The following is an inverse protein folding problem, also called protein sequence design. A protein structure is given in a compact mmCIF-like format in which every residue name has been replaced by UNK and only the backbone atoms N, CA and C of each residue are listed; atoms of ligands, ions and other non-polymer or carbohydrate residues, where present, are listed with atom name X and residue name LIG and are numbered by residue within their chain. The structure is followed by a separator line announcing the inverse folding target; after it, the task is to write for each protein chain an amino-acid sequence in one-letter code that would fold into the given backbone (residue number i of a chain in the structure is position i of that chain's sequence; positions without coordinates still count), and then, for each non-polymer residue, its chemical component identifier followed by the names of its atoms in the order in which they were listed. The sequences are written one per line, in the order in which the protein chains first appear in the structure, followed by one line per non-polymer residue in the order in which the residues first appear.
data_IF_783000102854
#
_entry.id   IF_783000102854
#
_cell.length_a   1.000
_cell.length_b   1.000
_cell.length_c   1.000
_cell.angle_alpha   90.00
_cell.angle_beta   90.00
_cell.angle_gamma   90.00
#
_symmetry.space_group_name_H-M   'P 1'
#
loop_
_entity.id
_entity.type
_entity.pdbx_description
1 polymer ?
#
# COMPACT_ATOMS: atom_id res chain seq x y z
N UNK A 1 -65.17 -3.19 17.80
CA UNK A 1 -64.33 -3.44 17.08
C UNK A 1 -63.38 -3.07 16.59
N UNK A 2 -63.19 -1.63 16.09
CA UNK A 2 -62.02 -0.85 15.86
C UNK A 2 -61.03 -0.43 17.17
N UNK A 3 -61.10 -1.04 18.22
CA UNK A 3 -59.38 -0.66 19.20
C UNK A 3 -58.84 -2.08 19.05
N UNK A 4 -59.48 -2.99 18.92
CA UNK A 4 -58.82 -4.22 18.90
C UNK A 4 -57.41 -4.17 17.87
N UNK A 5 -58.08 -3.49 16.57
CA UNK A 5 -57.24 -3.27 14.91
C UNK A 5 -56.31 -2.56 15.43
N UNK A 6 -56.27 -1.18 16.40
CA UNK A 6 -55.29 0.01 16.17
C UNK A 6 -54.04 -1.10 17.27
N UNK A 7 -54.50 -1.77 18.11
CA UNK A 7 -53.60 -1.78 18.77
C UNK A 7 -52.78 -3.33 18.42
N UNK A 8 -53.44 -4.29 16.88
CA UNK A 8 -52.53 -5.44 17.02
C UNK A 8 -51.46 -4.64 15.67
N UNK A 9 -51.83 -3.59 14.92
CA UNK A 9 -51.20 -2.84 14.35
C UNK A 9 -49.97 -2.01 14.82
N UNK A 10 -50.15 -1.85 15.78
CA UNK A 10 -49.30 -0.79 16.85
C UNK A 10 -48.01 -1.87 17.09
N UNK A 11 -48.52 -2.99 18.07
CA UNK A 11 -47.54 -4.02 18.40
C UNK A 11 -46.94 -4.43 17.22
N UNK A 12 -47.24 -4.60 15.93
CA UNK A 12 -46.77 -5.09 15.11
C UNK A 12 -45.37 -4.33 14.01
N UNK A 13 -45.92 -2.69 14.27
CA UNK A 13 -44.94 -1.71 14.30
C UNK A 13 -43.90 -1.40 15.10
N UNK A 14 -44.30 -1.99 16.66
CA UNK A 14 -43.44 -1.87 17.20
C UNK A 14 -42.49 -3.45 17.44
N UNK A 15 -42.12 -4.48 16.87
CA UNK A 15 -42.14 -5.68 16.44
C UNK A 15 -40.59 -5.16 15.20
N UNK A 16 -41.36 -4.43 14.39
CA UNK A 16 -40.19 -4.25 13.83
C UNK A 16 -39.18 -3.37 13.62
N UNK A 17 -39.43 -2.60 14.95
CA UNK A 17 -37.80 -1.37 15.14
C UNK A 17 -37.10 -2.33 15.99
N UNK A 18 -37.40 -3.72 16.86
CA UNK A 18 -36.02 -4.34 17.38
C UNK A 18 -35.20 -5.14 16.28
N UNK A 19 -34.97 -5.28 15.41
CA UNK A 19 -33.96 -5.82 14.46
C UNK A 19 -32.81 -4.72 15.13
N UNK A 20 -32.24 -5.12 16.23
CA UNK A 20 -30.79 -4.76 16.51
C UNK A 20 -29.82 -4.78 15.05
N UNK A 21 -29.29 -3.69 14.50
CA UNK A 21 -28.41 -3.44 13.90
C UNK A 21 -27.23 -4.45 14.51
N UNK A 22 -26.95 -6.04 13.69
CA UNK A 22 -25.66 -6.52 14.27
C UNK A 22 -24.86 -5.35 13.79
N UNK A 23 -23.27 -4.74 14.64
CA UNK A 23 -22.63 -4.42 13.69
C UNK A 23 -21.76 -5.25 12.85
N UNK A 24 -22.03 -5.08 11.74
CA UNK A 24 -20.73 -5.24 10.88
C UNK A 24 -19.17 -4.96 11.32
N UNK A 25 -18.61 -5.87 11.60
CA UNK A 25 -17.23 -5.39 11.59
C UNK A 25 -16.65 -6.03 13.01
N UNK A 26 -15.33 -6.00 13.26
CA UNK A 26 -14.90 -6.40 14.46
C UNK A 26 -14.79 -5.35 15.34
N UNK A 27 -15.67 -5.29 16.50
CA UNK A 27 -16.20 -3.61 17.44
C UNK A 27 -14.13 -3.49 17.69
N UNK A 28 -14.31 -2.53 16.99
CA UNK A 28 -12.92 -1.47 17.16
C UNK A 28 -13.52 -0.82 18.40
N UNK A 29 -13.20 -0.61 19.80
CA UNK A 29 -14.06 0.19 21.25
C UNK A 29 -13.60 1.66 20.57
N UNK A 30 -14.53 2.23 20.05
CA UNK A 30 -14.48 3.74 19.67
C UNK A 30 -13.76 4.72 20.86
N UNK A 31 -12.73 4.80 20.58
CA UNK A 31 -11.76 5.79 21.64
C UNK A 31 -12.66 6.70 22.07
N UNK A 32 -12.71 7.02 23.82
CA UNK A 32 -13.74 7.34 24.68
C UNK A 32 -13.60 8.85 24.26
N UNK A 33 -12.94 9.20 23.39
CA UNK A 33 -12.68 10.59 22.84
C UNK A 33 -12.88 10.63 21.10
N UNK A 34 -14.15 11.06 20.93
CA UNK A 34 -14.05 11.33 19.01
C UNK A 34 -13.37 12.50 19.04
N UNK A 35 -12.55 12.29 18.39
CA UNK A 35 -11.40 13.56 17.74
C UNK A 35 -12.16 14.39 16.77
N UNK A 36 -12.31 15.55 16.77
CA UNK A 36 -13.01 16.91 15.97
C UNK A 36 -12.04 16.53 14.76
N UNK A 37 -12.40 16.34 13.39
CA UNK A 37 -11.70 16.66 12.24
C UNK A 37 -11.54 17.72 11.86
N UNK A 38 -12.12 19.15 12.45
CA UNK A 38 -12.23 20.39 11.37
C UNK A 38 -12.39 21.35 13.03
N UNK A 39 -11.91 22.13 12.70
CA UNK A 39 -11.46 23.59 13.51
C UNK A 39 -12.82 23.73 13.10
N UNK A 40 -13.76 25.02 13.75
CA UNK A 40 -15.25 25.45 13.86
C UNK A 40 -14.44 27.14 13.20
N UNK A 41 -13.64 27.34 12.52
CA UNK A 41 -12.90 27.83 11.70
C UNK A 41 -12.58 27.62 10.06
N UNK A 42 -12.84 28.06 9.29
CA UNK A 42 -12.15 27.70 7.43
C UNK A 42 -10.50 27.33 7.99
N UNK A 43 -10.34 26.39 7.57
CA UNK A 43 -9.29 25.90 7.06
C UNK A 43 -7.78 26.62 6.74
N UNK A 44 -8.02 27.58 6.32
CA UNK A 44 -7.15 28.71 5.65
C UNK A 44 -7.22 29.69 6.77
N UNK A 45 -7.96 29.96 7.53
CA UNK A 45 -8.02 30.86 8.41
C UNK A 45 -7.51 30.33 9.68
N UNK A 46 -7.55 28.68 10.30
CA UNK A 46 -6.79 28.37 11.15
C UNK A 46 -5.42 27.85 10.78
N UNK A 47 -4.94 27.58 9.78
CA UNK A 47 -3.38 27.47 8.92
C UNK A 47 -2.87 29.10 9.37
N UNK A 48 -3.64 30.58 8.93
CA UNK A 48 -2.94 31.67 9.05
C UNK A 48 -3.51 32.01 10.67
N UNK A 49 -3.53 31.47 11.91
CA UNK A 49 -3.35 31.80 13.15
C UNK A 49 -4.61 32.28 13.29
N UNK A 50 -5.68 32.25 13.08
CA UNK A 50 -7.39 32.72 13.32
C UNK A 50 -7.70 30.99 13.73
N UNK A 51 -7.15 31.07 15.04
CA UNK A 51 -7.77 29.48 15.94
C UNK A 51 -9.23 29.22 16.07
N UNK A 52 -9.58 30.37 16.44
CA UNK A 52 -11.13 30.28 17.27
C UNK A 52 -10.83 29.64 18.72
N UNK A 53 -11.85 28.37 18.72
CA UNK A 53 -11.60 27.66 19.92
C UNK A 53 -10.72 26.48 19.93
N UNK A 54 -9.55 26.12 20.58
CA UNK A 54 -8.69 25.26 20.52
C UNK A 54 -9.20 24.38 21.19
N UNK A 55 -9.25 22.88 20.70
CA UNK A 55 -10.17 21.91 21.48
C UNK A 55 -8.83 20.66 21.47
N UNK A 56 -9.21 19.97 22.82
CA UNK A 56 -7.71 18.89 22.95
C UNK A 56 -8.06 18.06 22.63
N UNK A 57 -9.48 17.13 22.21
CA UNK A 57 -10.28 16.44 20.77
C UNK A 57 -9.76 16.48 19.21
N UNK A 58 -8.90 17.73 18.68
CA UNK A 58 -8.90 17.78 17.82
C UNK A 58 -7.30 16.95 17.66
N UNK A 59 -7.27 16.43 15.64
CA UNK A 59 -6.21 16.02 15.14
C UNK A 59 -4.93 16.56 15.69
N UNK A 60 -4.03 15.91 15.56
CA UNK A 60 -2.54 15.92 15.88
C UNK A 60 -2.10 17.06 15.24
N UNK A 61 -2.63 16.77 13.95
CA UNK A 61 -1.94 17.99 12.78
C UNK A 61 -2.71 19.83 12.86
N UNK A 62 -4.06 19.32 13.43
CA UNK A 62 -4.28 20.77 13.49
C UNK A 62 -4.17 21.22 14.68
N UNK A 63 -3.60 20.11 15.72
CA UNK A 63 -3.03 20.61 17.29
C UNK A 63 -1.25 21.35 17.23
N UNK A 64 -1.05 20.55 16.04
CA UNK A 64 0.58 21.10 15.60
C UNK A 64 0.46 22.30 15.05
N UNK A 65 -0.25 23.00 14.08
CA UNK A 65 -0.66 23.97 13.49
C UNK A 65 -1.30 25.23 15.18
N UNK A 66 -1.53 24.64 16.10
CA UNK A 66 -2.34 25.56 17.48
C UNK A 66 -0.97 25.95 17.76
N UNK A 67 -0.05 24.76 18.10
CA UNK A 67 0.99 25.00 18.44
C UNK A 67 2.11 26.18 18.33
N UNK A 68 2.45 25.59 16.68
CA UNK A 68 3.17 26.79 16.38
C UNK A 68 2.70 28.15 16.24
N UNK A 69 1.26 28.30 16.44
CA UNK A 69 0.95 30.07 16.52
C UNK A 69 1.02 30.26 18.16
N UNK A 70 0.55 30.14 18.75
CA UNK A 70 0.31 29.71 20.08
C UNK A 70 2.09 29.99 20.83
N UNK A 71 3.08 28.96 20.47
CA UNK A 71 4.18 29.60 20.68
C UNK A 71 5.22 31.03 19.97
N UNK A 72 4.46 31.42 19.13
CA UNK A 72 4.61 32.71 18.70
C UNK A 72 5.93 32.19 17.18
N UNK A 73 5.72 30.79 16.50
CA UNK A 73 6.83 30.27 15.65
C UNK A 73 5.73 30.53 14.56
N UNK A 74 4.47 30.52 14.12
CA UNK A 74 3.69 30.62 13.36
C UNK A 74 4.09 29.52 12.17
N UNK A 75 3.18 29.69 11.38
CA UNK A 75 3.67 28.99 9.85
C UNK A 75 3.87 30.09 8.57
N UNK A 76 4.76 29.52 7.72
CA UNK A 76 4.33 30.01 6.97
C UNK A 76 3.40 30.18 5.61
N UNK A 77 3.68 30.23 4.44
CA UNK A 77 2.61 30.69 3.05
C UNK A 77 2.74 29.03 3.07
N UNK A 78 3.37 28.52 2.37
CA UNK A 78 3.48 26.91 1.87
C UNK A 78 3.41 26.19 3.02
N UNK A 79 3.85 26.16 4.16
CA UNK A 79 3.19 25.01 5.68
C UNK A 79 2.19 25.99 5.85
N UNK A 80 1.24 26.55 5.57
CA UNK A 80 -0.17 26.95 5.50
C UNK A 80 -0.57 26.14 4.26
N UNK A 81 -0.51 26.48 3.58
CA UNK A 81 -1.16 25.63 2.42
C UNK A 81 -0.91 23.89 2.71
N UNK A 82 0.30 23.54 3.01
CA UNK A 82 0.61 22.25 3.01
C UNK A 82 0.27 21.37 4.15
N UNK A 83 -0.85 22.23 5.29
CA UNK A 83 -1.74 21.98 6.55
C UNK A 83 -3.22 21.71 5.72
N UNK A 84 -3.40 22.94 5.18
CA UNK A 84 -4.55 22.54 4.39
C UNK A 84 -5.05 21.27 3.89
N UNK A 85 -3.76 21.17 2.93
CA UNK A 85 -4.09 19.92 1.99
C UNK A 85 -3.76 18.97 3.12
N UNK A 86 -3.36 18.66 3.98
CA UNK A 86 -3.31 17.44 4.87
C UNK A 86 -4.36 17.31 5.58
N UNK A 87 -5.16 18.40 6.02
CA UNK A 87 -6.73 18.50 6.87
C UNK A 87 -7.53 18.09 5.81
N UNK A 88 -7.50 18.51 4.22
CA UNK A 88 -8.69 18.42 3.40
C UNK A 88 -8.13 16.29 2.85
N UNK A 89 -7.16 16.18 2.93
CA UNK A 89 -7.31 15.05 2.70
C UNK A 89 -7.47 13.61 3.69
N UNK A 90 -7.31 14.14 4.72
CA UNK A 90 -7.89 13.68 6.35
C UNK A 90 -8.93 13.59 6.31
N UNK A 91 -10.17 14.26 5.91
CA UNK A 91 -11.35 14.38 6.14
C UNK A 91 -11.93 13.58 4.86
N UNK A 92 -11.44 13.85 3.58
CA UNK A 92 -12.11 13.30 1.97
C UNK A 92 -11.85 11.56 1.81
N UNK A 93 -10.85 11.55 2.86
CA UNK A 93 -9.59 10.12 2.97
C UNK A 93 -9.93 9.90 1.31
N UNK A 94 -8.94 10.57 0.45
CA UNK A 94 -8.53 10.63 -0.77
C UNK A 94 -7.37 10.71 -1.18
N UNK A 95 -6.58 10.15 0.48
CA UNK A 95 -5.12 9.42 -0.10
C UNK A 95 -4.66 8.20 -0.86
N UNK A 96 -6.17 7.72 -0.95
CA UNK A 96 -6.29 6.46 -1.51
C UNK A 96 -6.39 6.37 -2.48
N UNK A 97 -6.65 7.36 -3.40
CA UNK A 97 -7.06 7.05 -5.02
C UNK A 97 -5.86 8.20 -5.20
N UNK A 98 -5.06 7.79 -5.73
CA UNK A 98 -3.83 8.18 -6.73
C UNK A 98 -4.30 7.83 -8.34
N UNK A 99 -4.94 8.93 -8.41
CA UNK A 99 -5.97 9.08 -9.65
C UNK A 99 -4.31 9.78 -10.52
N UNK A 100 -3.87 10.24 -10.36
CA UNK A 100 -2.63 10.52 -10.79
C UNK A 100 -1.81 9.25 -11.62
N UNK A 101 -2.00 7.83 -11.34
CA UNK A 101 -1.43 7.22 -11.78
C UNK A 101 -2.63 7.03 -13.25
N UNK A 102 -3.51 7.12 -13.22
CA UNK A 102 -4.35 6.55 -14.26
C UNK A 102 -4.04 7.54 -15.44
N UNK A 103 -3.81 9.12 -14.83
CA UNK A 103 -3.27 10.02 -15.82
C UNK A 103 -1.99 9.58 -16.42
N UNK A 104 -0.91 9.17 -15.64
CA UNK A 104 -0.07 8.75 -15.95
C UNK A 104 -0.10 7.27 -17.28
N UNK A 105 -0.53 6.57 -16.81
CA UNK A 105 -1.23 5.13 -17.55
C UNK A 105 -1.71 6.00 -19.18
N UNK A 106 -2.65 6.79 -19.07
CA UNK A 106 -3.51 7.45 -20.21
C UNK A 106 -2.05 7.76 -20.94
N UNK A 107 -1.62 9.47 -20.62
CA UNK A 107 -0.94 9.54 -21.44
C UNK A 107 0.42 8.20 -22.13
N UNK A 108 0.74 7.31 -21.30
CA UNK A 108 1.78 6.22 -21.84
C UNK A 108 0.93 5.72 -23.05
N UNK A 109 -0.35 4.88 -23.16
CA UNK A 109 -0.95 4.44 -24.06
C UNK A 109 -1.24 5.76 -25.47
N UNK A 110 -1.63 6.16 -25.08
CA UNK A 110 -1.63 7.87 -25.80
C UNK A 110 -0.50 7.78 -27.02
N UNK A 111 0.63 7.74 -25.98
CA UNK A 111 1.98 8.31 -26.76
C UNK A 111 2.33 6.91 -27.40
N UNK A 112 2.51 5.65 -27.29
CA UNK A 112 2.85 4.02 -27.07
C UNK A 112 1.35 4.23 -28.85
N UNK A 113 0.30 4.42 -28.83
CA UNK A 113 -0.57 4.58 -30.34
C UNK A 113 -0.04 5.23 -31.29
N UNK A 114 0.67 6.46 -31.33
CA UNK A 114 2.14 6.99 -32.24
C UNK A 114 2.48 5.94 -33.07
N UNK A 115 3.43 4.77 -32.58
CA UNK A 115 4.64 3.87 -32.90
C UNK A 115 3.48 2.33 -33.14
N UNK A 116 2.74 2.05 -32.35
CA UNK A 116 2.22 0.76 -31.95
C UNK A 116 1.13 0.62 -33.09
N UNK A 117 0.74 -0.23 -33.81
CA UNK A 117 -0.74 -0.88 -34.25
C UNK A 117 -1.69 -0.55 -33.39
N UNK A 118 -2.79 -0.11 -33.84
CA UNK A 118 -4.08 0.00 -32.96
C UNK A 118 -4.57 -1.26 -32.28
N UNK A 119 -4.28 -2.54 -32.93
CA UNK A 119 -4.53 -3.81 -33.15
C UNK A 119 -3.95 -4.11 -32.03
N UNK A 120 -2.83 -3.88 -31.91
CA UNK A 120 -1.77 -4.29 -30.51
C UNK A 120 -2.50 -4.29 -29.34
N UNK A 121 -2.95 -5.35 -28.56
CA UNK A 121 -3.42 -4.65 -26.98
C UNK A 121 -1.92 -4.44 -26.40
N UNK A 122 -2.23 -3.10 -25.68
CA UNK A 122 -1.45 -3.36 -24.09
C UNK A 122 -1.27 -3.94 -23.62
N UNK A 123 -0.21 -4.60 -22.50
CA UNK A 123 -0.08 -5.42 -21.26
C UNK A 123 -1.49 -4.72 -20.35
N UNK A 124 -1.43 -6.22 -19.38
CA UNK A 124 -2.50 -5.63 -18.36
C UNK A 124 -1.57 -4.96 -17.70
N UNK A 125 -1.73 -3.23 -17.03
CA UNK A 125 -0.75 -2.71 -16.00
C UNK A 125 -1.35 -2.92 -14.60
N UNK A 126 -2.75 -2.89 -14.58
CA UNK A 126 -3.02 -2.92 -13.66
C UNK A 126 -3.67 -4.37 -12.83
N UNK A 127 -2.97 -5.08 -11.50
CA UNK A 127 -2.76 -5.76 -11.00
C UNK A 127 -2.21 -6.24 -9.66
N UNK A 128 -2.92 -6.47 -8.63
CA UNK A 128 -2.68 -6.69 -7.54
C UNK A 128 -0.96 -7.62 -6.93
N UNK A 129 -0.30 -7.09 -6.55
CA UNK A 129 1.09 -7.75 -6.27
C UNK A 129 0.81 -7.97 -4.29
N UNK A 130 -0.20 -9.68 -3.90
CA UNK A 130 0.02 -9.85 -2.92
C UNK A 130 0.94 -10.84 -2.84
N UNK A 131 2.03 -10.80 -1.57
CA UNK A 131 2.92 -11.15 -0.99
C UNK A 131 2.65 -12.26 0.32
N UNK A 132 1.48 -12.99 0.07
CA UNK A 132 1.74 -14.27 0.83
C UNK A 132 1.27 -14.00 2.82
N UNK A 133 1.84 -12.98 2.88
CA UNK A 133 1.31 -12.88 4.73
C UNK A 133 1.85 -11.64 4.59
N UNK A 134 0.36 -11.08 4.90
CA UNK A 134 0.47 -9.57 5.36
C UNK A 134 -0.35 -8.50 4.32
N UNK A 135 -0.76 -7.56 4.69
CA UNK A 135 -1.79 -6.56 3.60
C UNK A 135 -0.56 -5.82 3.28
N UNK A 136 0.44 -6.11 2.66
CA UNK A 136 1.37 -4.72 2.19
C UNK A 136 0.82 -4.60 0.71
N UNK A 137 -0.60 -4.20 0.50
CA UNK A 137 -0.54 -4.17 -1.17
C UNK A 137 0.53 -2.48 -1.82
N UNK A 138 1.32 -2.71 -2.52
CA UNK A 138 1.84 -1.69 -3.26
C UNK A 138 1.82 -1.73 -4.83
N UNK A 139 1.21 -0.52 -5.46
CA UNK A 139 1.18 -0.37 -6.83
C UNK A 139 3.03 -0.30 -7.31
N UNK A 140 3.14 -1.97 -8.13
CA UNK A 140 4.11 -2.44 -8.49
C UNK A 140 4.63 -1.60 -9.61
N UNK A 141 4.28 -0.80 -10.27
CA UNK A 141 4.42 0.54 -11.30
C UNK A 141 3.68 1.30 -11.02
N UNK A 142 4.20 2.60 -10.36
CA UNK A 142 4.07 3.73 -10.25
C UNK A 142 4.18 4.70 -11.38
N UNK A 143 3.39 5.95 -11.06
CA UNK A 143 3.34 7.36 -12.02
C UNK A 143 4.60 7.74 -12.68
N UNK A 144 5.70 7.68 -12.15
CA UNK A 144 6.80 8.11 -12.51
C UNK A 144 7.38 7.12 -13.60
N UNK A 145 7.12 5.96 -13.39
CA UNK A 145 7.39 4.63 -14.19
C UNK A 145 6.87 5.02 -15.57
N UNK A 146 5.77 5.45 -15.71
CA UNK A 146 4.67 5.79 -17.13
C UNK A 146 5.05 6.74 -17.06
N UNK A 147 5.52 7.97 -16.82
CA UNK A 147 5.80 9.30 -17.10
C UNK A 147 7.79 9.09 -17.51
N UNK A 148 8.50 8.34 -17.23
CA UNK A 148 9.38 8.49 -17.64
C UNK A 148 9.76 7.41 -18.37
N UNK A 149 8.84 6.33 -18.72
CA UNK A 149 8.45 5.96 -20.13
C UNK A 149 8.12 6.79 -21.40
N UNK A 150 6.92 7.20 -21.26
CA UNK A 150 5.99 8.26 -22.25
C UNK A 150 7.51 9.31 -22.67
N UNK A 151 8.21 9.76 -21.63
CA UNK A 151 9.34 11.01 -21.80
C UNK A 151 10.01 10.56 -22.81
N UNK A 152 10.84 9.34 -22.53
CA UNK A 152 11.76 8.56 -23.28
C UNK A 152 11.32 8.44 -24.75
N UNK A 153 9.76 7.49 -24.61
CA UNK A 153 9.10 7.05 -25.97
C UNK A 153 8.98 8.84 -26.98
N UNK A 154 8.89 9.88 -26.40
CA UNK A 154 8.73 10.84 -26.93
C UNK A 154 9.99 11.68 -27.53
N UNK A 155 11.38 11.61 -26.88
CA UNK A 155 12.36 11.70 -27.06
C UNK A 155 12.84 10.55 -28.31
N UNK A 156 12.69 9.17 -28.49
CA UNK A 156 13.02 8.51 -29.33
C UNK A 156 12.32 9.07 -30.42
N UNK A 157 10.95 9.25 -30.53
CA UNK A 157 9.97 9.46 -31.60
C UNK A 157 10.58 10.70 -32.36
N UNK A 158 11.04 11.45 -31.65
CA UNK A 158 11.61 12.64 -31.93
C UNK A 158 12.75 13.18 -32.77
N UNK A 159 13.97 11.95 -32.21
CA UNK A 159 15.14 11.77 -32.68
C UNK A 159 15.03 10.76 -33.88
N UNK A 160 14.43 9.91 -34.45
CA UNK A 160 14.37 8.64 -34.94
C UNK A 160 12.97 8.45 -35.83
N UNK A 161 11.97 9.17 -35.67
CA UNK A 161 10.40 8.88 -36.13
C UNK A 161 9.86 8.10 -35.61
N UNK A 162 8.30 7.85 -35.70
CA UNK A 162 7.50 6.88 -35.17
C UNK A 162 7.62 5.60 -36.04
N UNK A 163 7.94 5.58 -37.03
CA UNK A 163 7.91 4.09 -37.59
C UNK A 163 9.19 3.49 -37.90
N UNK A 164 10.33 3.98 -36.97
CA UNK A 164 11.99 3.10 -36.81
C UNK A 164 11.91 2.11 -36.54
N UNK A 165 12.53 0.91 -36.74
CA UNK A 165 12.52 -0.30 -36.45
C UNK A 165 12.45 -0.33 -34.70
N UNK A 166 13.70 0.32 -34.45
CA UNK A 166 14.37 0.41 -33.09
C UNK A 166 13.26 1.05 -32.32
N UNK A 167 12.71 2.18 -32.36
CA UNK A 167 11.56 2.70 -32.03
C UNK A 167 10.32 2.09 -31.54
N UNK A 168 10.21 0.61 -32.62
CA UNK A 168 8.83 -0.04 -32.61
C UNK A 168 9.37 -1.27 -31.54
N UNK A 169 10.84 -1.79 -31.55
CA UNK A 169 11.36 -2.50 -30.84
C UNK A 169 11.64 -1.92 -29.24
N UNK A 170 12.09 -1.08 -29.80
CA UNK A 170 11.71 -0.10 -27.71
C UNK A 170 10.59 -0.32 -27.29
N UNK A 171 9.46 -0.21 -27.95
CA UNK A 171 7.93 0.02 -27.29
C UNK A 171 7.59 -1.50 -27.34
N UNK A 172 7.93 -2.45 -27.54
CA UNK A 172 7.62 -4.09 -27.68
C UNK A 172 8.29 -4.46 -26.29
N UNK A 173 10.01 -3.61 -26.01
CA UNK A 173 9.85 -4.22 -24.77
C UNK A 173 9.91 -3.33 -23.38
N UNK A 174 9.36 -2.44 -23.97
CA UNK A 174 8.73 -1.30 -22.46
C UNK A 174 7.23 -2.37 -22.44
N UNK A 175 6.50 -2.93 -23.00
CA UNK A 175 5.31 -3.58 -22.98
C UNK A 175 5.66 -4.98 -22.02
N UNK A 176 6.98 -5.34 -22.22
CA UNK A 176 7.02 -6.39 -21.62
C UNK A 176 7.78 -5.86 -20.21
N UNK A 177 8.36 -5.00 -19.73
CA UNK A 177 8.07 -4.23 -18.77
C UNK A 177 6.93 -3.95 -18.00
N UNK A 178 6.21 -3.80 -19.10
CA UNK A 178 4.92 -2.87 -18.15
C UNK A 178 4.18 -4.37 -17.47
N UNK A 179 4.46 -5.64 -18.84
CA UNK A 179 3.70 -6.47 -18.32
C UNK A 179 4.17 -7.23 -16.92
N UNK A 180 4.87 -6.91 -16.30
CA UNK A 180 5.11 -7.22 -14.65
C UNK A 180 4.86 -6.00 -13.89
N UNK A 181 3.91 -5.20 -13.81
CA UNK A 181 3.19 -5.01 -13.14
C UNK A 181 1.91 -5.36 -12.78
N UNK A 182 1.70 -5.97 -13.27
CA UNK A 182 0.38 -7.32 -13.06
C UNK A 182 0.89 -8.33 -12.54
N UNK A 183 1.86 -8.76 -12.01
CA UNK A 183 2.44 -10.31 -11.43
C UNK A 183 3.00 -10.92 -12.67
N UNK A 184 3.61 -10.33 -13.75
CA UNK A 184 4.19 -11.18 -14.85
C UNK A 184 5.86 -11.35 -14.51
N UNK A 185 6.34 -12.06 -15.10
CA UNK A 185 8.03 -12.61 -14.84
C UNK A 185 8.42 -12.33 -16.71
N UNK A 186 8.41 -11.46 -17.27
CA UNK A 186 8.49 -11.47 -18.35
C UNK A 186 9.93 -10.43 -18.25
N UNK A 187 10.62 -11.05 -19.11
CA UNK A 187 11.98 -10.38 -19.54
C UNK A 187 12.23 -9.97 -20.77
N UNK A 188 12.90 -8.31 -21.53
CA UNK A 188 12.62 -8.25 -22.66
C UNK A 188 13.60 -9.29 -23.60
N UNK A 189 13.71 -9.30 -24.66
CA UNK A 189 14.82 -9.79 -25.66
C UNK A 189 15.72 -9.15 -25.72
N UNK A 190 16.92 -9.54 -25.67
CA UNK A 190 18.02 -8.82 -25.86
C UNK A 190 17.95 -7.77 -27.25
N UNK A 191 18.67 -6.82 -27.32
CA UNK A 191 18.61 -5.67 -28.56
C UNK A 191 18.90 -6.17 -29.79
N UNK A 192 18.81 -6.19 -30.87
CA UNK A 192 18.78 -6.71 -31.93
C UNK A 192 20.36 -6.37 -32.27
N UNK A 193 20.97 -7.90 -32.99
CA UNK A 193 22.38 -7.98 -33.32
C UNK A 193 22.94 -6.56 -34.45
N UNK A 194 23.63 -5.42 -34.04
CA UNK A 194 23.97 -4.11 -34.65
C UNK A 194 23.02 -3.01 -34.40
N UNK A 195 21.71 -3.15 -33.20
CA UNK A 195 21.18 -2.05 -32.75
C UNK A 195 22.05 -1.20 -32.26
N UNK A 196 21.90 -0.03 -32.82
CA UNK A 196 22.38 1.61 -32.33
C UNK A 196 22.63 1.92 -30.64
N UNK A 197 23.78 2.14 -30.32
CA UNK A 197 24.11 2.04 -28.97
C UNK A 197 23.42 2.74 -27.90
N UNK A 198 21.97 3.97 -28.27
CA UNK A 198 21.02 4.01 -27.63
C UNK A 198 19.79 2.96 -27.38
N UNK A 199 19.95 2.09 -28.13
CA UNK A 199 18.81 1.07 -28.33
C UNK A 199 19.47 0.18 -27.07
N UNK A 200 20.64 -0.19 -27.14
CA UNK A 200 21.33 -1.11 -26.26
C UNK A 200 20.98 -0.31 -25.26
N UNK A 201 21.59 0.39 -24.75
CA UNK A 201 21.24 1.06 -23.66
C UNK A 201 20.20 1.17 -23.22
N UNK A 202 19.01 1.71 -23.47
CA UNK A 202 17.88 1.82 -22.91
C UNK A 202 17.36 0.29 -22.68
N UNK A 203 17.97 -0.70 -23.57
CA UNK A 203 17.34 -2.06 -23.19
C UNK A 203 18.18 -2.28 -22.12
N UNK A 204 19.77 -2.12 -21.58
CA UNK A 204 19.88 -2.68 -20.76
C UNK A 204 19.16 -1.70 -19.44
N UNK A 205 18.76 -0.79 -19.38
CA UNK A 205 18.09 -0.66 -18.50
C UNK A 205 16.28 -0.75 -18.38
N UNK A 206 16.01 -1.25 -19.85
CA UNK A 206 14.27 -2.00 -19.77
C UNK A 206 14.70 -3.60 -18.84
N UNK A 207 15.40 -4.06 -18.90
CA UNK A 207 16.05 -5.41 -18.78
C UNK A 207 16.01 -5.53 -16.75
N UNK A 208 16.60 -4.14 -16.51
CA UNK A 208 16.84 -3.66 -15.17
C UNK A 208 16.00 -3.65 -14.50
N UNK A 209 14.73 -2.89 -15.21
CA UNK A 209 13.52 -2.76 -14.80
C UNK A 209 12.14 -3.71 -14.78
N UNK A 210 12.78 -4.51 -15.67
CA UNK A 210 11.80 -5.65 -16.03
C UNK A 210 12.06 -6.63 -14.44
N UNK A 211 12.79 -6.72 -14.28
CA UNK A 211 13.83 -7.40 -13.26
C UNK A 211 13.06 -6.95 -11.70
N UNK A 212 13.69 -5.78 -11.62
CA UNK A 212 13.14 -5.06 -9.86
C UNK A 212 11.26 -5.49 -10.28
N UNK A 213 10.29 -5.15 -11.71
CA UNK A 213 8.83 -5.18 -11.35
C UNK A 213 8.42 -6.81 -11.56
N UNK A 214 9.28 -7.38 -11.55
CA UNK A 214 9.36 -8.94 -11.56
C UNK A 214 9.68 -9.47 -9.91
N UNK A 215 9.97 -8.83 -9.39
CA UNK A 215 10.27 -9.13 -7.53
C UNK A 215 12.24 -9.71 -7.62
N UNK A 216 12.55 -9.98 -8.68
CA UNK A 216 13.72 -10.40 -8.76
C UNK A 216 14.97 -9.63 -8.39
N UNK A 217 14.70 -8.83 -6.91
CA UNK A 217 15.59 -8.05 -6.34
C UNK A 217 17.50 -7.87 -6.60
N UNK A 218 17.42 -9.07 -6.63
CA UNK A 218 18.88 -9.57 -6.58
C UNK A 218 19.73 -9.06 -8.08
N UNK A 219 18.84 -9.44 -8.76
CA UNK A 219 19.39 -9.12 -10.22
C UNK A 219 18.94 -8.16 -11.23
N UNK A 220 17.89 -7.35 -10.48
CA UNK A 220 17.63 -5.96 -10.29
C UNK A 220 18.90 -5.26 -10.08
N UNK A 221 19.55 -5.25 -8.44
CA UNK A 221 20.46 -4.64 -8.23
C UNK A 221 21.65 -4.73 -8.92
N UNK A 222 22.31 -5.76 -9.43
CA UNK A 222 23.12 -6.16 -9.71
C UNK A 222 23.20 -5.39 -11.57
N UNK A 223 22.23 -5.49 -11.93
CA UNK A 223 21.34 -4.79 -13.52
C UNK A 223 21.85 -3.16 -13.60
N UNK A 224 21.29 -2.62 -12.56
CA UNK A 224 21.21 -1.12 -12.08
C UNK A 224 22.54 -0.89 -11.62
N UNK A 225 23.61 -1.59 -10.91
CA UNK A 225 25.00 -1.21 -10.26
C UNK A 225 25.39 -1.14 -11.82
N UNK A 226 25.19 -2.04 -13.21
CA UNK A 226 26.46 -2.31 -13.98
C UNK A 226 25.85 -0.88 -14.83
N UNK A 227 24.60 -0.29 -15.10
CA UNK A 227 24.22 0.54 -15.64
C UNK A 227 24.80 1.84 -14.94
N UNK A 228 24.82 1.98 -13.70
CA UNK A 228 25.51 3.08 -13.11
C UNK A 228 26.93 2.83 -13.22
N UNK A 229 27.87 2.27 -13.48
CA UNK A 229 29.03 1.84 -13.58
C UNK A 229 29.62 2.06 -15.55
N UNK A 230 28.34 2.32 -16.29
CA UNK A 230 28.85 2.69 -17.14
C UNK A 230 28.60 4.10 -17.85
N UNK A 231 29.93 4.75 -17.84
CA UNK A 231 30.01 6.08 -17.76
C UNK A 231 29.27 6.97 -19.43
N UNK A 232 29.32 5.93 -20.25
CA UNK A 232 28.34 6.40 -21.27
C UNK A 232 26.65 6.01 -21.47
N UNK A 233 26.19 5.30 -20.11
CA UNK A 233 24.94 5.17 -20.26
C UNK A 233 24.16 6.85 -19.87
N UNK A 234 22.78 7.17 -20.66
CA UNK A 234 22.02 8.35 -19.82
C UNK A 234 21.59 7.66 -18.95
N UNK A 235 21.14 6.49 -18.57
CA UNK A 235 20.82 6.02 -17.41
C UNK A 235 21.35 5.94 -15.91
N UNK A 236 22.78 6.24 -16.09
CA UNK A 236 23.42 6.35 -15.15
C UNK A 236 22.92 6.38 -13.43
N UNK A 237 22.25 7.96 -13.64
CA UNK A 237 22.07 8.52 -12.23
C UNK A 237 21.10 8.20 -11.90
N UNK A 238 20.33 7.80 -13.01
CA UNK A 238 18.62 6.66 -12.68
C UNK A 238 19.06 5.76 -11.98
N UNK A 239 20.08 4.87 -12.36
CA UNK A 239 20.58 3.39 -12.02
C UNK A 239 21.07 3.75 -10.93
N UNK A 240 21.84 4.44 -10.24
CA UNK A 240 22.42 4.52 -8.86
C UNK A 240 21.12 4.89 -7.92
N UNK A 241 20.38 5.45 -8.57
CA UNK A 241 18.93 5.99 -7.54
C UNK A 241 17.86 4.56 -7.36
N UNK A 242 17.92 3.86 -8.42
CA UNK A 242 16.86 2.37 -8.67
C UNK A 242 18.26 1.19 -8.13
N UNK A 243 18.92 1.26 -7.83
CA UNK A 243 19.92 0.47 -6.87
C UNK A 243 19.21 0.53 -4.99
N UNK A 244 19.44 1.90 -4.52
CA UNK A 244 18.53 1.82 -3.50
C UNK A 244 17.10 1.11 -3.23
N UNK A 245 16.49 1.78 -4.49
CA UNK A 245 15.21 1.69 -4.05
C UNK A 245 14.69 0.35 -3.74
N UNK A 246 15.66 -0.53 -4.96
CA UNK A 246 15.79 -1.91 -5.35
C UNK A 246 15.96 -2.30 -3.38
N UNK A 247 17.07 -2.20 -3.04
CA UNK A 247 17.37 -2.56 -1.93
C UNK A 247 16.45 -2.10 -0.84
N UNK A 248 15.40 -0.93 -0.61
CA UNK A 248 14.30 -0.73 0.19
C UNK A 248 13.75 -1.44 -0.12
N UNK A 249 13.09 -1.93 -1.20
CA UNK A 249 11.63 -2.81 -1.42
C UNK A 249 12.13 -3.93 -1.34
N UNK A 250 13.28 -4.36 -1.55
CA UNK A 250 13.62 -5.83 -0.91
C UNK A 250 13.12 -6.44 0.56
N UNK A 251 14.15 -4.85 1.39
CA UNK A 251 14.07 -4.93 3.09
C UNK A 251 12.79 -4.64 3.23
N UNK A 252 11.83 -3.99 2.57
CA UNK A 252 10.21 -4.15 2.96
C UNK A 252 9.53 -5.17 2.85
N UNK A 253 9.96 -6.22 1.94
CA UNK A 253 9.35 -7.55 1.72
C UNK A 253 10.34 -8.64 2.28
N UNK A 254 11.25 -8.33 3.34
CA UNK A 254 11.67 -9.36 4.10
C UNK A 254 11.15 -9.51 5.01
N UNK A 255 11.03 -11.39 5.08
CA UNK A 255 10.63 -11.93 6.64
C UNK A 255 11.19 -11.92 7.75
N UNK A 256 12.44 -12.10 7.60
CA UNK A 256 13.74 -11.60 8.26
C UNK A 256 13.91 -10.46 8.96
N UNK A 257 13.62 -9.92 10.15
CA UNK A 257 14.05 -8.61 10.55
C UNK A 257 15.48 -8.22 10.45
N UNK A 258 16.55 -9.60 10.25
CA UNK A 258 18.29 -9.05 10.08
C UNK A 258 17.93 -8.82 8.68
N UNK A 259 17.96 -9.47 8.00
CA UNK A 259 17.94 -9.46 6.82
C UNK A 259 17.61 -8.00 5.99
N UNK A 260 16.02 -7.47 6.45
CA UNK A 260 15.54 -6.04 6.22
C UNK A 260 16.75 -5.16 6.91
N UNK A 261 17.17 -5.66 8.20
CA UNK A 261 18.25 -4.23 8.04
C UNK A 261 19.36 -4.13 7.76
N UNK A 262 20.24 -5.26 7.11
CA UNK A 262 21.04 -5.43 6.58
C UNK A 262 20.83 -4.40 5.29
N UNK A 263 19.79 -4.88 4.44
CA UNK A 263 19.45 -4.36 3.39
C UNK A 263 19.06 -2.67 3.29
N UNK A 264 18.29 -2.15 4.60
CA UNK A 264 18.55 -1.07 5.06
C UNK A 264 19.62 -0.63 4.94
N UNK A 265 20.78 -0.47 6.02
CA UNK A 265 22.17 -0.44 5.62
C UNK A 265 22.68 -0.14 4.34
N UNK A 266 22.79 -1.34 3.56
CA UNK A 266 23.29 -1.43 2.54
C UNK A 266 22.79 -0.40 1.53
N UNK A 267 21.30 0.19 1.26
CA UNK A 267 20.37 1.08 0.73
C UNK A 267 21.51 2.72 1.37
N UNK A 268 21.42 2.50 2.43
CA UNK A 268 21.06 3.95 3.18
C UNK A 268 23.34 4.33 2.33
N UNK A 269 23.53 2.91 3.07
CA UNK A 269 25.18 3.06 2.41
C UNK A 269 25.33 3.54 0.76
N UNK A 270 24.65 3.23 -0.14
CA UNK A 270 24.18 3.22 -1.08
C UNK A 270 24.02 4.85 -1.86
N UNK A 271 23.20 5.17 -1.01
CA UNK A 271 22.31 6.53 -1.13
C UNK A 271 23.29 7.47 -0.99
N UNK A 272 24.37 7.84 -0.13
CA UNK A 272 25.06 8.68 0.63
C UNK A 272 26.36 8.57 0.09
N UNK A 273 27.04 7.55 -0.81
CA UNK A 273 28.22 7.50 -1.56
C UNK A 273 28.05 7.83 -3.25
N UNK A 274 26.54 7.44 -3.54
CA UNK A 274 26.61 7.33 -4.90
C UNK A 274 25.59 8.25 -5.41
N UNK A 275 24.45 8.43 -4.70
CA UNK A 275 23.91 9.59 -5.08
C UNK A 275 23.81 10.88 -4.50
N UNK A 276 24.29 12.04 -5.42
CA UNK A 276 24.88 13.07 -5.59
C UNK A 276 23.26 14.04 -4.94
N UNK A 277 23.44 14.79 -3.73
CA UNK A 277 22.33 15.69 -3.14
C UNK A 277 22.45 16.70 -4.22
N UNK A 278 23.06 17.10 -4.61
CA UNK A 278 22.36 18.25 -5.79
C UNK A 278 22.05 17.76 -7.01
N UNK A 279 22.05 16.40 -7.41
CA UNK A 279 21.98 15.92 -8.79
C UNK A 279 20.53 15.66 -8.80
N UNK A 280 19.99 14.84 -9.91
CA UNK A 280 18.68 15.03 -10.36
C UNK A 280 17.81 14.23 -9.37
N UNK A 281 18.75 13.35 -8.70
CA UNK A 281 17.61 12.22 -7.97
C UNK A 281 17.58 12.71 -5.90
N UNK A 282 18.91 13.84 -5.86
CA UNK A 282 18.60 14.40 -4.34
C UNK A 282 17.34 14.71 -3.67
N UNK A 283 16.44 14.98 -3.95
CA UNK A 283 15.28 15.22 -3.39
C UNK A 283 14.43 13.78 -2.93
N UNK A 284 14.96 13.50 -4.06
CA UNK A 284 14.14 11.81 -4.19
C UNK A 284 14.89 10.76 -2.93
N UNK A 285 16.20 11.02 -2.94
CA UNK A 285 17.24 9.99 -2.43
C UNK A 285 17.04 10.32 -0.45
N UNK A 286 16.51 11.87 -0.24
CA UNK A 286 16.68 12.13 1.19
C UNK A 286 15.60 11.66 1.06
N UNK A 287 14.31 11.91 0.59
CA UNK A 287 13.13 10.77 0.92
C UNK A 287 12.69 9.57 1.32
N UNK A 288 14.27 8.58 0.23
CA UNK A 288 14.33 7.35 1.36
C UNK A 288 15.25 7.19 1.92
N UNK A 289 15.88 8.21 2.68
CA UNK A 289 16.82 8.22 3.55
C UNK A 289 15.57 8.49 4.58
N UNK A 290 14.68 8.89 4.92
CA UNK A 290 13.52 9.70 5.73
C UNK A 290 12.83 8.64 5.77
N UNK A 291 12.68 7.59 5.08
CA UNK A 291 11.82 6.26 5.12
C UNK A 291 12.76 5.48 5.28
N UNK A 292 13.97 4.96 5.32
CA UNK A 292 15.33 3.86 5.98
C UNK A 292 14.98 4.59 8.08
N UNK A 293 15.05 6.22 8.62
CA UNK A 293 15.06 6.00 9.89
C UNK A 293 13.82 6.26 9.94
N UNK A 294 12.67 6.31 9.17
CA UNK A 294 10.95 5.68 9.94
C UNK A 294 10.98 4.51 10.10
N UNK A 295 11.94 3.56 9.39
CA UNK A 295 11.07 1.92 9.52
C UNK A 295 12.51 1.29 10.82
N UNK A 296 13.43 1.69 10.89
CA UNK A 296 15.16 1.22 11.60
C UNK A 296 14.48 2.13 12.71
N UNK A 297 14.53 3.24 12.86
CA UNK A 297 14.73 4.36 14.09
C UNK A 297 13.88 5.25 14.19
N UNK A 298 12.50 4.60 14.46
CA UNK A 298 11.12 5.42 14.74
C UNK A 298 11.16 6.22 15.98
N UNK A 299 11.97 5.88 17.04
CA UNK A 299 11.68 6.27 18.18
C UNK A 299 12.75 7.71 18.07
N UNK A 300 13.88 7.79 17.59
CA UNK A 300 14.54 8.78 17.20
C UNK A 300 13.90 9.68 16.06
N UNK A 301 13.36 9.44 14.90
CA UNK A 301 13.31 10.00 13.86
C UNK A 301 11.88 10.53 14.55
N UNK A 302 10.80 10.19 15.18
CA UNK A 302 9.56 11.13 15.47
C UNK A 302 10.30 12.12 16.57
N UNK A 303 11.25 12.23 17.42
CA UNK A 303 11.83 13.20 17.95
C UNK A 303 12.49 14.39 17.13
N UNK A 304 13.42 14.10 16.27
CA UNK A 304 13.36 14.39 15.38
C UNK A 304 12.28 15.45 14.37
N UNK A 305 11.94 14.77 14.02
CA UNK A 305 10.30 15.40 13.28
C UNK A 305 9.93 16.19 14.22
N UNK A 306 9.18 15.81 15.59
CA UNK A 306 8.68 17.18 16.35
C UNK A 306 9.80 18.03 16.73
N UNK A 307 11.17 18.41 16.60
CA UNK A 307 12.27 19.31 16.20
C UNK A 307 11.42 20.15 15.94
N UNK A 308 11.66 19.58 13.86
CA UNK A 308 11.96 19.98 12.99
C UNK A 308 10.54 20.76 12.71
N UNK A 309 9.16 19.91 13.15
CA UNK A 309 8.16 20.59 12.82
C UNK A 309 7.71 21.71 14.03
N UNK A 310 8.65 22.01 15.28
CA UNK A 310 8.57 23.03 16.10
C UNK A 310 9.19 24.67 15.67
N UNK A 311 10.01 24.16 14.36
CA UNK A 311 10.40 25.64 13.86
C UNK A 311 9.92 25.94 12.55
N UNK A 312 9.84 27.58 12.45
CA UNK A 312 9.10 27.91 11.03
C UNK A 312 9.87 27.79 10.08
N UNK A 313 9.73 27.16 8.76
CA UNK A 313 10.45 26.86 7.63
C UNK A 313 11.90 26.34 7.77
N UNK A 314 11.62 25.64 8.80
CA UNK A 314 12.54 24.76 8.85
C UNK A 314 12.88 23.41 7.56
N UNK A 315 11.60 23.21 6.91
CA UNK A 315 11.17 21.64 6.36
C UNK A 315 11.07 22.15 4.70
N UNK A 316 11.98 21.66 3.87
CA UNK A 316 11.77 21.29 2.64
C UNK A 316 10.34 20.56 2.15
N UNK A 317 10.04 19.54 3.17
CA UNK A 317 9.24 18.40 3.27
C UNK A 317 8.19 18.60 4.04
N UNK A 318 7.90 19.39 4.65
CA UNK A 318 6.57 20.17 5.71
C UNK A 318 5.74 19.16 5.63
N UNK A 319 4.79 18.64 4.51
CA UNK A 319 4.21 17.92 4.12
C UNK A 319 3.83 16.56 4.71
N UNK A 320 4.93 16.47 4.24
CA UNK A 320 5.69 14.75 4.17
C UNK A 320 5.69 14.49 5.72
N UNK A 321 6.81 15.38 6.26
CA UNK A 321 7.24 15.45 7.82
C UNK A 321 5.83 15.59 9.20
N UNK A 322 4.38 16.39 8.16
CA UNK A 322 3.70 16.30 9.23
C UNK A 322 2.81 14.98 9.19
N UNK A 323 2.80 13.99 7.89
CA UNK A 323 2.27 12.97 7.85
C UNK A 323 3.20 11.66 8.65
N UNK A 324 4.27 11.41 8.61
CA UNK A 324 5.37 10.83 8.86
C UNK A 324 5.18 10.76 10.56
N UNK A 325 5.22 12.59 11.08
CA UNK A 325 5.08 12.32 12.49
C UNK A 325 3.81 11.83 12.96
N UNK A 326 2.63 12.21 12.38
CA UNK A 326 1.40 11.55 12.76
C UNK A 326 1.50 9.94 12.88
N UNK A 327 2.03 9.88 11.68
CA UNK A 327 2.00 8.45 11.71
C UNK A 327 3.28 7.08 12.19
N UNK A 328 3.45 7.68 12.35
CA UNK A 328 4.69 7.48 14.14
C UNK A 328 4.34 7.27 15.45
N UNK A 329 3.53 8.49 15.32
CA UNK A 329 2.60 8.34 17.02
C UNK A 329 1.50 7.58 16.83
N UNK A 330 1.11 7.52 15.33
CA UNK A 330 -0.35 6.26 15.45
C UNK A 330 0.46 4.79 15.81
N UNK A 331 1.13 4.40 15.57
CA UNK A 331 2.14 3.10 15.43
C UNK A 331 2.36 3.10 16.79
N UNK A 332 2.83 4.18 17.76
CA UNK A 332 3.65 3.67 19.05
C UNK A 332 2.02 3.99 19.39
N UNK A 333 0.91 4.45 19.54
CA UNK A 333 -0.28 4.27 20.19
C UNK A 333 -0.71 2.71 20.51
N UNK A 334 -1.04 1.63 18.61
CA UNK A 334 -1.24 0.88 18.23
C UNK A 334 -0.11 -0.34 18.88
N UNK A 335 0.94 0.00 18.95
CA UNK A 335 2.14 -1.01 19.46
C UNK A 335 1.99 -0.92 21.22
N UNK A 336 1.34 0.03 21.95
CA UNK A 336 0.97 -0.18 23.00
C UNK A 336 -0.04 -0.64 23.46
N UNK A 337 -1.27 -0.60 22.46
CA UNK A 337 -2.91 -1.16 23.03
C UNK A 337 -2.48 -2.65 22.55
N UNK A 338 -1.46 -3.04 21.87
CA UNK A 338 -1.54 -4.47 21.46
C UNK A 338 -0.58 -5.77 22.56
N UNK A 339 0.54 -4.21 23.17
CA UNK A 339 1.22 -5.28 24.24
C UNK A 339 0.13 -4.89 25.42
N UNK A 340 -0.56 -3.80 25.73
CA UNK A 340 -1.17 -4.11 27.03
C UNK A 340 -2.48 -5.37 26.90
N UNK A 341 -3.04 -5.63 25.36
CA UNK A 341 -4.41 -6.54 25.22
C UNK A 341 -3.67 -8.36 25.52
N UNK A 342 -2.33 -7.98 24.87
CA UNK A 342 -1.72 -9.21 25.24
C UNK A 342 -1.27 -9.53 26.45
N UNK A 343 -0.43 -8.33 27.19
CA UNK A 343 -0.38 -8.85 28.84
C UNK A 343 -1.55 -9.32 29.46
N UNK A 344 -3.22 -8.48 29.01
CA UNK A 344 -4.47 -9.17 29.74
C UNK A 344 -4.81 -10.55 29.30
N UNK A 345 -4.13 -11.35 27.63
CA UNK A 345 -4.80 -11.90 27.66
C UNK A 345 -3.78 -13.25 28.31
N UNK A 346 -2.13 -12.63 28.50
CA UNK A 346 -1.35 -13.86 29.11
C UNK A 346 -2.38 -13.87 30.88
N UNK A 347 -2.10 -12.59 31.30
CA UNK A 347 -2.96 -12.71 32.71
C UNK A 347 -3.83 -13.40 32.82
N UNK A 348 -5.21 -13.29 32.07
CA UNK A 348 -6.59 -13.88 31.47
C UNK A 348 -6.28 -15.47 31.72
N UNK A 349 -5.01 -15.97 30.63
CA UNK A 349 -4.89 -17.16 30.56
C UNK A 349 -3.83 -18.21 31.78
N UNK A 350 -3.54 -17.10 32.57
CA UNK A 350 -2.24 -17.77 33.55
C UNK A 350 -3.72 -17.91 34.72
N UNK A 351 -4.66 -17.22 34.79
CA UNK A 351 -5.65 -16.97 36.15
C UNK A 351 -6.86 -18.22 35.86
N UNK A 352 -7.26 -18.17 34.62
CA UNK A 352 -8.24 -19.30 34.08
C UNK A 352 -7.63 -19.96 33.18
N UNK A 353 -6.23 -21.21 33.32
CA UNK A 353 -6.08 -21.73 32.76
C UNK A 353 -6.79 -23.09 31.76
N UNK A 354 -7.89 -22.84 32.28
CA UNK A 354 -9.59 -23.83 31.74
C UNK A 354 -10.16 -23.47 30.74
N UNK A 355 -9.82 -21.76 30.44
CA UNK A 355 -10.72 -20.97 29.49
C UNK A 355 -9.69 -20.64 28.58
N UNK A 356 -8.28 -20.88 28.77
CA UNK A 356 -7.75 -20.95 27.60
C UNK A 356 -8.17 -21.92 26.41
N UNK A 357 -8.81 -21.15 24.95
CA UNK A 357 -8.49 -21.52 23.95
C UNK A 357 -7.17 -22.81 23.77
N UNK A 358 -7.73 -23.77 23.55
CA UNK A 358 -6.48 -24.66 23.06
C UNK A 358 -5.99 -24.59 22.30
N UNK A 359 -4.66 -24.20 21.99
CA UNK A 359 -4.10 -23.45 21.00
C UNK A 359 -4.74 -24.21 19.38
N UNK A 360 -4.86 -23.84 18.83
CA UNK A 360 -4.96 -24.76 17.58
C UNK A 360 -3.91 -24.91 16.65
N UNK A 361 -3.80 -26.27 17.18
CA UNK A 361 -2.23 -26.89 16.60
C UNK A 361 -1.93 -25.71 14.97
N UNK A 362 -0.78 -25.36 15.34
CA UNK A 362 -0.41 -24.51 13.80
C UNK A 362 -0.35 -25.51 12.83
N UNK A 363 -1.03 -25.22 11.86
CA UNK A 363 -1.47 -26.30 10.76
C UNK A 363 0.10 -26.75 10.26
N UNK A 364 1.00 -28.05 11.17
CA UNK A 364 1.18 -28.75 10.38
C UNK A 364 1.70 -29.51 9.64
N UNK A 365 1.19 -29.29 8.91
CA UNK A 365 1.07 -30.06 7.19
C UNK A 365 0.78 -28.86 6.07
N UNK A 366 1.73 -28.93 5.62
CA UNK A 366 1.62 -28.13 4.26
C UNK A 366 0.61 -28.69 3.69
N UNK A 367 -0.21 -27.24 3.42
CA UNK A 367 -2.00 -27.48 3.18
C UNK A 367 -2.01 -27.62 1.60
N UNK A 368 -2.32 -28.83 1.46
CA UNK A 368 -2.04 -29.12 -0.06
C UNK A 368 -2.98 -27.64 -0.65
N UNK A 369 -1.82 -26.83 -1.86
CA UNK A 369 -2.13 -25.47 -2.11
C UNK A 369 -3.53 -25.99 -3.40
N UNK A 370 -4.02 -27.06 -3.82
CA UNK A 370 -5.22 -28.20 -4.50
C UNK A 370 -6.40 -27.92 -3.26
N UNK A 371 -6.48 -27.88 -1.81
CA UNK A 371 -7.67 -28.02 -1.41
C UNK A 371 -7.61 -27.09 -0.62
N UNK A 372 -8.82 -26.10 -0.51
CA UNK A 372 -9.43 -25.27 0.12
C UNK A 372 -10.03 -25.65 1.81
N UNK A 373 -9.70 -25.10 2.82
CA UNK A 373 -10.36 -25.69 4.09
C UNK A 373 -11.28 -24.83 4.43
N UNK A 374 -12.78 -24.98 4.23
CA UNK A 374 -13.58 -24.15 4.98
C UNK A 374 -14.09 -24.34 6.26
N UNK A 375 -14.64 -24.10 6.72
CA UNK A 375 -16.01 -23.66 7.71
C UNK A 375 -17.08 -23.23 8.30
N UNK A 376 -18.55 -24.22 8.31
CA UNK A 376 -19.66 -23.54 8.20
C UNK A 376 -19.76 -23.30 10.23
N UNK A 377 -20.55 -22.31 10.82
CA UNK A 377 -20.83 -22.37 12.10
C UNK A 377 -22.10 -22.62 11.98
N UNK A 378 -22.93 -23.43 12.20
CA UNK A 378 -24.14 -23.56 12.23
C UNK A 378 -24.32 -23.99 14.34
N UNK A 379 -25.75 -24.37 14.18
CA UNK A 379 -26.07 -24.55 15.72
C UNK A 379 -25.19 -24.90 16.64
N UNK A 380 -24.46 -23.16 16.54
CA UNK A 380 -23.50 -23.03 17.93
C UNK A 380 -22.55 -24.00 17.47
N UNK A 381 -22.17 -24.39 16.22
CA UNK A 381 -21.24 -25.64 16.57
C UNK A 381 -20.19 -25.36 15.32
N UNK A 382 -18.30 -25.12 14.70
CA UNK A 382 -18.27 -25.54 13.66
C UNK A 382 -17.95 -26.58 12.87
N UNK A 383 -18.10 -26.52 11.54
CA UNK A 383 -18.42 -27.77 10.73
C UNK A 383 -17.49 -27.40 9.76
N UNK A 384 -15.73 -27.98 10.07
CA UNK A 384 -14.83 -27.96 8.79
C UNK A 384 -14.97 -28.86 8.02
N UNK A 385 -15.18 -28.41 6.72
CA UNK A 385 -15.03 -29.21 5.45
C UNK A 385 -13.76 -28.71 4.56
N UNK A 386 -13.57 -29.64 3.56
CA UNK A 386 -12.60 -29.61 2.21
C UNK A 386 -13.03 -29.83 1.05
N UNK A 387 -12.51 -28.25 0.34
CA UNK A 387 -12.88 -28.59 -0.86
C UNK A 387 -11.39 -28.45 -2.24
N UNK A 388 -11.70 -29.04 -3.43
CA UNK A 388 -11.00 -28.72 -4.16
C UNK A 388 -10.60 -27.00 -4.26
N UNK A 389 -9.45 -26.29 -4.85
CA UNK A 389 -9.17 -24.95 -4.64
C UNK A 389 -10.10 -24.49 -6.25
N UNK A 390 -10.37 -25.37 -6.72
CA UNK A 390 -11.35 -25.08 -8.23
C UNK A 390 -12.55 -25.34 -8.18
N UNK A 391 -13.24 -25.86 -6.84
CA UNK A 391 -14.46 -26.39 -6.64
C UNK A 391 -15.44 -25.12 -6.77
N UNK A 392 -16.42 -25.67 -7.40
CA UNK A 392 -18.30 -24.47 -7.34
C UNK A 392 -18.52 -24.28 -6.39
N UNK A 393 -19.92 -23.66 -6.00
CA UNK A 393 -20.63 -23.15 -4.76
C UNK A 393 -21.34 -24.39 -4.71
N UNK A 394 -21.90 -25.10 -5.91
CA UNK A 394 -22.27 -26.61 -5.71
C UNK A 394 -21.50 -27.01 -5.10
N UNK A 395 -20.27 -27.56 -5.69
CA UNK A 395 -19.57 -28.59 -5.04
C UNK A 395 -19.06 -28.21 -3.59
N UNK A 396 -18.72 -27.18 -2.85
CA UNK A 396 -18.64 -25.90 -1.22
C UNK A 396 -20.15 -26.36 -0.48
N UNK A 397 -20.95 -26.52 -1.35
CA UNK A 397 -22.64 -26.47 -0.45
C UNK A 397 -22.50 -28.13 -0.09
N UNK A 398 -22.08 -29.12 -1.21
CA UNK A 398 -22.05 -30.37 -1.40
C UNK A 398 -21.45 -31.34 -0.13
N UNK A 399 -20.11 -30.42 0.05
CA UNK A 399 -19.15 -30.81 1.20
C UNK A 399 -19.72 -30.38 2.66
N UNK A 400 -19.89 -29.10 2.79
CA UNK A 400 -20.67 -28.54 3.69
C UNK A 400 -21.63 -29.21 4.35
N UNK A 401 -22.96 -29.71 3.59
CA UNK A 401 -23.88 -30.66 3.39
C UNK A 401 -23.43 -31.96 4.48
N UNK A 402 -22.50 -32.75 3.87
CA UNK A 402 -22.27 -33.69 4.29
C UNK A 402 -21.72 -33.17 5.56
N UNK A 403 -20.78 -32.15 5.76
CA UNK A 403 -20.09 -31.85 7.34
C UNK A 403 -20.70 -32.12 8.27
N UNK A 404 -22.32 -31.24 7.75
CA UNK A 404 -23.50 -30.87 8.86
C UNK A 404 -24.42 -31.85 9.14
N UNK A 405 -24.37 -33.11 8.15
CA UNK A 405 -25.09 -34.58 8.11
C UNK A 405 -26.33 -34.02 7.80
N UNK A 406 -27.03 -32.58 7.37
CA UNK A 406 -28.68 -32.11 6.76
C UNK A 406 -28.44 -31.76 5.56
N UNK A 407 -29.40 -30.95 5.07
CA UNK A 407 -29.24 -30.22 4.40
C UNK A 407 -29.66 -28.74 4.87
N UNK A 408 -28.16 -27.73 3.93
CA UNK A 408 -28.20 -26.87 4.51
C UNK A 408 -29.63 -25.51 4.02
N UNK A 409 -30.05 -24.44 5.33
CA UNK A 409 -30.75 -23.33 5.13
C UNK A 409 -30.42 -22.86 3.68
N UNK A 410 -31.05 -21.36 3.13
CA UNK A 410 -30.47 -20.65 2.24
C UNK A 410 -29.10 -19.52 2.72
N UNK A 411 -29.62 -19.09 3.85
CA UNK A 411 -28.34 -18.59 4.90
C UNK A 411 -27.30 -19.27 5.19
N UNK A 412 -26.91 -20.46 5.39
CA UNK A 412 -26.10 -21.50 5.63
C UNK A 412 -25.39 -21.88 4.02
N UNK A 413 -26.27 -21.85 3.21
CA UNK A 413 -25.82 -22.11 1.55
C UNK A 413 -25.09 -20.60 1.28
N UNK A 414 -25.51 -19.35 2.05
CA UNK A 414 -25.02 -17.95 1.21
C UNK A 414 -23.19 -17.78 2.13
N UNK A 415 -23.30 -18.70 3.45
CA UNK A 415 -22.31 -18.08 4.14
C UNK A 415 -21.25 -19.13 3.25
N UNK A 416 -21.58 -20.17 3.28
CA UNK A 416 -20.84 -21.71 2.23
C UNK A 416 -19.72 -20.83 0.86
N UNK A 417 -20.93 -19.91 0.24
CA UNK A 417 -20.51 -19.36 -0.96
C UNK A 417 -19.31 -18.17 -0.57
N UNK A 418 -20.01 -17.31 0.21
CA UNK A 418 -18.70 -16.20 0.99
C UNK A 418 -17.66 -17.00 1.31
N UNK A 419 -17.14 -18.20 2.13
CA UNK A 419 -16.46 -18.55 3.03
C UNK A 419 -15.24 -19.01 2.03
N UNK A 420 -15.97 -20.00 0.15
CA UNK A 420 -15.61 -20.22 -0.61
C UNK A 420 -14.61 -19.18 -1.60
N UNK A 421 -15.42 -18.17 -1.60
CA UNK A 421 -14.92 -16.75 -2.02
C UNK A 421 -13.62 -16.25 -1.72
N UNK A 422 -14.18 -15.72 -0.41
CA UNK A 422 -12.96 -15.28 1.09
C UNK A 422 -11.80 -16.49 0.42
N UNK A 423 -11.91 -17.71 0.91
CA UNK A 423 -10.68 -18.27 1.06
C UNK A 423 -10.01 -18.44 -0.20
N UNK A 424 -10.94 -18.14 -1.58
CA UNK A 424 -10.18 -18.24 -2.79
C UNK A 424 -9.50 -17.07 -3.13
N UNK A 425 -10.09 -16.08 -2.87
CA UNK A 425 -9.45 -14.27 -2.75
C UNK A 425 -8.35 -14.54 -1.87
N UNK A 426 -9.13 -14.97 -0.31
CA UNK A 426 -7.72 -14.93 0.56
C UNK A 426 -6.17 -16.26 0.31
N UNK A 427 -6.36 -17.08 -0.79
CA UNK A 427 -5.20 -17.24 -1.43
C UNK A 427 -4.67 -16.66 -1.87
N UNK A 428 -5.11 -15.59 -2.61
CA UNK A 428 -4.32 -14.24 -3.09
C UNK A 428 -4.23 -12.86 -2.47
N UNK A 429 -4.96 -12.83 -1.20
CA UNK A 429 -4.78 -12.18 -0.13
C UNK A 429 -4.75 -12.45 1.36
N UNK A 430 -3.81 -12.89 1.74
CA UNK A 430 -2.79 -13.10 2.99
C UNK A 430 -2.09 -11.88 3.19
N UNK A 431 -3.08 -11.12 3.72
CA UNK A 431 -2.20 -9.53 4.19
C UNK A 431 -2.62 -9.05 5.23
N UNK A 432 -2.06 -8.64 6.02
CA UNK A 432 -2.18 -7.92 7.51
C UNK A 432 -1.88 -6.55 7.10
N UNK A 433 -3.21 -5.28 7.24
CA UNK A 433 -2.97 -4.04 6.87
C UNK A 433 -2.10 -3.55 8.18
N UNK A 434 -1.00 -3.36 8.13
CA UNK A 434 0.13 -2.89 8.55
C UNK A 434 0.73 -2.20 7.71
N UNK A 435 0.81 -0.65 7.93
CA UNK A 435 2.06 0.42 6.85
C UNK A 435 1.74 0.39 5.58
N UNK A 436 0.55 1.35 6.01
CA UNK A 436 0.22 2.38 4.27
C UNK A 436 1.29 2.94 3.79
N UNK A 437 2.56 2.69 3.10
CA UNK A 437 3.67 3.26 2.56
C UNK A 437 3.25 4.11 1.05
N UNK A 438 1.70 4.67 0.94
CA UNK A 438 1.66 5.09 -0.45
C UNK A 438 2.48 6.85 -0.63
N UNK A 439 3.14 7.07 0.19
CA UNK A 439 3.64 8.44 -0.15
C UNK A 439 5.02 8.60 -0.01
N UNK A 440 5.62 7.41 0.08
CA UNK A 440 7.15 7.18 -0.43
C UNK A 440 7.95 6.66 -1.61
N UNK A 441 6.46 5.91 -2.27
CA UNK A 441 6.93 5.16 -3.85
C UNK A 441 6.54 6.41 -4.91
N UNK A 442 6.21 7.32 -4.74
CA UNK A 442 6.11 8.80 -5.63
C UNK A 442 7.19 9.10 -6.44
#
# INVERSE_FOLDING_TARGET
MKIGRLLVTFALFAAFLTQGALPCGPGYTTPVFDTDKAPEVPFSDYASGRLGIVKPTFRRSVLLAAYRWLSGAGLTQDEQKAMVDVWRAEIDNKDFEDNTVDSAVAAWLDKRKQVMDKEEKPPAIYGDHSTGEGYEFFPNCTKNAFETATDTLSDRVTAHGPSDPGVIDWVKAQDAVFGNCSSGKQTPDDAPIGAPDWLQKDRAYQKAAAKFYSLDYADAKQAFTDIAHDFDSPWRETADYLVARTLIREASLAHNPKQADELYDEAQTHIEHNVAPAGKFGPSAERLLNLIAYRRHPKERVVELARKLAVRGANDNFRQDVIDYNWLLDKFVKDALEAEDKRKADEKARLHPEETPVPTPAPTEESDPNVLELSLYANEKSYPFKVKADATDADAITAAQAAVGRPLTDVEKQQVRYARQSAYTGRFSTAKVSDYDGGYWG
#
